data_IF_488651800138
#
_entry.id   IF_488651800138
#
_cell.length_a   1.000
_cell.length_b   1.000
_cell.length_c   1.000
_cell.angle_alpha   90.00
_cell.angle_beta   90.00
_cell.angle_gamma   90.00
#
_symmetry.space_group_name_H-M   'P 1'
#
loop_
_entity.id
_entity.type
_entity.pdbx_description
1 polymer ?
#
# COMPACT_ATOMS: atom_id res chain seq x y z
N UNK A 1 6.45 -18.70 -1.77
CA UNK A 1 4.96 -19.27 -1.62
C UNK A 1 5.01 -20.98 -2.54
N UNK A 2 4.74 -20.81 -3.58
CA UNK A 2 4.90 -22.27 -4.19
C UNK A 2 5.27 -23.28 -3.47
N UNK A 3 6.48 -23.61 -3.53
CA UNK A 3 7.39 -24.46 -2.78
C UNK A 3 6.98 -24.94 -1.36
N UNK A 4 6.15 -24.05 -0.56
CA UNK A 4 5.95 -24.34 0.86
C UNK A 4 4.53 -24.90 0.49
N UNK A 5 4.10 -24.50 -0.26
CA UNK A 5 2.61 -25.21 -0.70
C UNK A 5 2.38 -26.41 -1.49
N UNK A 6 3.63 -27.26 -1.98
CA UNK A 6 4.16 -28.21 -2.05
C UNK A 6 4.33 -29.48 -1.24
N UNK A 7 5.37 -28.31 -0.64
CA UNK A 7 6.00 -29.25 0.45
C UNK A 7 5.48 -29.87 1.53
N UNK A 8 4.15 -28.94 1.73
CA UNK A 8 3.38 -29.11 3.49
C UNK A 8 1.73 -29.93 2.85
N UNK A 9 1.66 -29.86 1.25
CA UNK A 9 0.08 -30.33 1.21
C UNK A 9 -0.43 -29.56 1.09
N UNK A 10 -0.89 -28.55 0.82
CA UNK A 10 -2.21 -27.34 1.62
C UNK A 10 -3.42 -27.67 1.15
N UNK A 11 -4.10 -28.13 1.45
CA UNK A 11 -5.69 -28.11 0.98
C UNK A 11 -6.28 -27.05 1.04
N UNK A 12 -7.35 -26.77 -0.08
CA UNK A 12 -8.07 -25.67 -0.01
C UNK A 12 -8.95 -25.98 0.89
N UNK A 13 -9.26 -25.10 1.71
CA UNK A 13 -9.98 -24.85 2.91
C UNK A 13 -11.50 -25.07 2.69
N UNK A 14 -11.97 -24.94 1.14
CA UNK A 14 -13.58 -25.13 0.79
C UNK A 14 -13.82 -26.32 0.57
N UNK A 15 -12.74 -26.96 -0.10
CA UNK A 15 -13.14 -27.82 -1.08
C UNK A 15 -12.28 -29.22 -1.02
N UNK A 16 -11.37 -29.09 -0.61
CA UNK A 16 -10.03 -30.23 0.04
C UNK A 16 -9.47 -30.77 -1.23
N UNK A 17 -9.05 -29.89 -2.45
CA UNK A 17 -8.63 -29.97 -3.52
C UNK A 17 -7.11 -29.04 -3.26
N UNK A 18 -5.91 -29.56 -3.60
CA UNK A 18 -4.35 -29.15 -4.16
C UNK A 18 -4.23 -28.21 -5.28
N UNK A 19 -4.85 -28.10 -6.09
CA UNK A 19 -4.96 -27.94 -7.51
C UNK A 19 -4.46 -26.07 -7.36
N UNK A 20 -3.66 -25.83 -6.72
CA UNK A 20 -3.51 -23.91 -6.46
C UNK A 20 -2.78 -23.32 -7.82
N UNK A 21 -3.22 -22.45 -8.28
CA UNK A 21 -2.73 -21.67 -8.80
C UNK A 21 -1.74 -21.03 -8.67
N UNK A 22 -0.20 -20.60 -9.70
CA UNK A 22 0.95 -19.66 -9.42
C UNK A 22 0.42 -18.36 -8.36
N UNK A 23 1.00 -18.20 -7.51
CA UNK A 23 1.16 -17.43 -6.46
C UNK A 23 1.12 -15.68 -7.22
N UNK A 24 0.68 -14.85 -6.77
CA UNK A 24 0.26 -13.60 -7.89
C UNK A 24 0.67 -12.32 -6.51
N UNK A 25 1.50 -11.58 -6.62
CA UNK A 25 1.24 -10.20 -6.15
C UNK A 25 0.39 -9.48 -6.45
N UNK A 26 -0.45 -8.96 -5.72
CA UNK A 26 -1.25 -7.46 -5.92
C UNK A 26 -0.86 -6.30 -5.14
N UNK A 27 -0.98 -5.39 -5.98
CA UNK A 27 -0.65 -4.01 -5.31
C UNK A 27 -2.06 -3.55 -4.65
N UNK A 28 -2.07 -3.39 -3.33
CA UNK A 28 -2.80 -2.87 -2.70
C UNK A 28 -3.35 -1.22 -2.28
N UNK A 29 -2.28 -0.47 -3.33
CA UNK A 29 -2.50 0.86 -3.48
C UNK A 29 -3.60 0.69 -4.92
N UNK A 30 -4.73 1.69 -4.37
CA UNK A 30 -5.41 2.26 -5.46
C UNK A 30 -4.60 2.99 -6.73
N UNK A 31 -4.76 2.56 -7.96
CA UNK A 31 -4.02 3.24 -8.86
C UNK A 31 -5.02 4.31 -9.55
N UNK A 32 -4.58 5.49 -10.21
CA UNK A 32 -5.63 6.24 -10.71
C UNK A 32 -4.41 7.45 -11.47
N UNK A 33 -5.22 7.84 -12.77
CA UNK A 33 -4.34 8.56 -13.77
C UNK A 33 -5.05 10.12 -13.80
N UNK A 34 -3.47 10.88 -13.37
CA UNK A 34 -3.89 12.39 -13.26
C UNK A 34 -3.72 12.89 -14.48
N UNK A 35 -4.07 14.09 -15.15
CA UNK A 35 -4.05 14.84 -16.18
C UNK A 35 -4.80 14.68 -17.19
N UNK A 36 -5.16 15.60 -17.95
CA UNK A 36 -6.21 16.10 -18.82
C UNK A 36 -5.92 15.42 -20.49
N UNK A 37 -4.94 15.64 -20.58
CA UNK A 37 -4.62 15.12 -22.05
C UNK A 37 -4.23 13.46 -21.98
N UNK A 38 -5.06 12.75 -22.71
CA UNK A 38 -4.85 11.16 -22.74
C UNK A 38 -3.74 10.71 -23.36
N UNK A 39 -2.88 11.30 -23.73
CA UNK A 39 -0.68 11.02 -24.27
C UNK A 39 -0.07 11.03 -22.92
N UNK A 40 -0.29 11.93 -21.92
CA UNK A 40 0.51 12.61 -20.94
C UNK A 40 0.10 12.01 -19.47
N UNK A 41 -0.94 11.53 -19.79
CA UNK A 41 -1.37 11.06 -17.71
C UNK A 41 -0.39 10.37 -16.84
N UNK A 42 -0.25 11.06 -15.99
CA UNK A 42 0.79 10.19 -14.83
C UNK A 42 -0.27 9.58 -14.25
N UNK A 43 0.47 8.56 -13.74
CA UNK A 43 0.24 7.03 -13.00
C UNK A 43 0.25 7.87 -11.51
N UNK A 44 -0.87 8.11 -10.85
CA UNK A 44 -0.86 8.53 -9.26
C UNK A 44 -1.30 7.54 -8.34
N UNK A 45 -1.27 7.51 -7.74
CA UNK A 45 -1.91 6.63 -6.41
C UNK A 45 -2.60 7.17 -5.31
N UNK A 46 -3.61 6.32 -4.53
CA UNK A 46 -4.59 7.03 -3.09
C UNK A 46 -3.51 5.89 -2.65
N UNK A 47 -2.88 7.28 -1.49
CA UNK A 47 -2.06 7.11 0.00
C UNK A 47 -2.60 5.67 0.60
N UNK A 48 -1.72 4.49 0.62
CA UNK A 48 -2.25 3.37 1.62
C UNK A 48 -2.02 3.86 3.29
N UNK A 49 -1.39 4.61 3.73
CA UNK A 49 -1.13 5.43 4.64
C UNK A 49 -1.02 6.78 4.86
N UNK A 50 -1.17 7.21 6.05
CA UNK A 50 -0.68 8.71 6.34
C UNK A 50 0.67 8.86 6.64
N UNK A 51 1.60 8.26 6.90
CA UNK A 51 3.38 9.06 7.17
C UNK A 51 3.76 9.36 6.20
N UNK A 52 3.95 8.98 4.86
CA UNK A 52 4.30 9.46 4.28
C UNK A 52 4.46 11.16 3.90
N UNK A 53 3.49 12.03 4.30
CA UNK A 53 3.14 12.94 3.86
C UNK A 53 4.07 14.11 4.87
N UNK A 54 4.44 12.99 5.97
CA UNK A 54 5.11 13.43 7.19
C UNK A 54 6.67 13.71 7.05
N UNK A 55 7.09 12.70 5.53
CA UNK A 55 8.25 12.12 5.72
C UNK A 55 8.31 13.37 4.79
N UNK A 56 7.94 13.59 3.92
CA UNK A 56 8.26 14.54 3.09
C UNK A 56 8.07 15.77 3.09
N UNK A 57 7.25 16.67 4.23
CA UNK A 57 7.74 17.84 4.81
C UNK A 57 8.89 17.78 5.78
N UNK A 58 9.23 16.75 6.35
CA UNK A 58 10.09 16.81 7.60
C UNK A 58 11.04 18.11 7.67
N UNK A 59 11.69 19.07 6.44
CA UNK A 59 12.39 19.90 6.44
C UNK A 59 11.80 20.52 6.28
N UNK A 60 10.26 20.72 5.95
CA UNK A 60 9.86 22.66 6.14
C UNK A 60 9.37 22.32 7.43
N UNK A 61 9.09 21.63 7.79
CA UNK A 61 8.73 21.56 9.45
C UNK A 61 9.62 21.61 10.58
N UNK A 62 11.14 21.49 9.89
CA UNK A 62 12.40 21.91 11.02
C UNK A 62 12.19 23.04 10.61
N UNK A 63 12.32 23.77 9.94
CA UNK A 63 12.97 25.17 9.54
C UNK A 63 11.57 25.94 9.64
N UNK A 64 10.53 25.55 9.58
CA UNK A 64 9.21 26.71 10.56
C UNK A 64 9.19 26.56 12.13
N UNK A 65 9.12 25.35 12.50
CA UNK A 65 9.10 24.82 14.26
C UNK A 65 10.23 25.04 14.89
N UNK A 66 11.55 25.02 14.39
CA UNK A 66 12.62 25.13 14.93
C UNK A 66 12.89 23.90 16.27
N UNK A 67 12.02 23.01 16.21
CA UNK A 67 12.02 22.06 17.24
C UNK A 67 13.01 21.20 17.38
N UNK A 68 13.44 20.97 18.80
CA UNK A 68 14.21 20.13 19.35
C UNK A 68 14.35 18.39 19.27
N UNK A 69 15.33 17.86 19.25
CA UNK A 69 14.80 16.76 19.04
C UNK A 69 14.95 15.80 20.39
N UNK A 70 14.28 14.92 20.70
CA UNK A 70 13.22 14.51 19.88
C UNK A 70 11.85 14.96 19.78
N UNK A 71 11.34 14.82 18.33
CA UNK A 71 9.87 16.16 18.67
C UNK A 71 9.03 14.69 17.86
N UNK A 72 8.05 15.24 17.81
CA UNK A 72 6.90 14.39 16.99
C UNK A 72 5.90 15.08 15.98
N UNK A 73 5.95 14.04 14.71
CA UNK A 73 4.29 14.66 13.90
C UNK A 73 3.20 14.12 13.87
N UNK A 74 2.01 14.26 14.41
CA UNK A 74 0.57 13.57 13.97
C UNK A 74 -0.03 14.40 13.17
N UNK A 75 -0.11 13.25 12.05
CA UNK A 75 -1.87 13.81 10.94
C UNK A 75 -2.85 12.82 11.37
N UNK A 76 -3.91 12.89 10.96
CA UNK A 76 -5.02 12.54 10.89
C UNK A 76 -5.63 13.09 9.71
N UNK A 77 -6.63 11.98 8.64
CA UNK A 77 -6.67 11.47 7.74
C UNK A 77 -7.46 10.42 7.16
N UNK A 78 -8.12 10.18 5.82
CA UNK A 78 -8.32 9.00 5.37
C UNK A 78 -7.16 8.15 4.28
N UNK A 79 -6.91 7.35 4.34
CA UNK A 79 -6.22 6.48 3.88
C UNK A 79 -6.69 5.11 2.78
N UNK A 80 -6.10 4.71 1.48
CA UNK A 80 -7.21 3.96 0.84
C UNK A 80 -6.06 2.43 1.15
N UNK A 81 -7.04 1.27 0.98
CA UNK A 81 -6.07 -0.09 0.50
C UNK A 81 -7.19 -0.65 -0.02
N UNK A 82 -6.92 -1.21 -1.15
CA UNK A 82 -7.20 -2.15 -2.29
C UNK A 82 -7.40 -3.56 -1.71
N UNK A 83 -8.01 -3.66 -0.78
CA UNK A 83 -8.23 -5.26 -0.16
C UNK A 83 -8.94 -5.90 -0.48
N UNK A 84 -7.86 -7.44 -1.01
CA UNK A 84 -8.63 -8.53 -1.53
C UNK A 84 -9.64 -9.29 -1.48
N UNK A 85 -10.33 -9.21 0.17
CA UNK A 85 -11.50 -9.72 0.80
C UNK A 85 -11.80 -8.63 1.51
N UNK A 86 -13.21 -7.98 1.21
CA UNK A 86 -13.44 -7.10 2.22
C UNK A 86 -14.63 -8.04 3.03
N UNK A 87 -14.17 -8.44 3.83
CA UNK A 87 -15.04 -9.41 4.65
C UNK A 87 -15.70 -10.69 4.37
#
# INVERSE_FOLDING_TARGET
MKQIISENNIPCPNCGKYNWTEPRQFNLLFETSIGIVTGDKSTAYLRGEIAQGMFVNFKNVLDSLSPKMPFGLAQSGAAFRNEVTPG
#
